data_IF_707951172343
#
_entry.id   IF_707951172343
#
_cell.length_a   1.000
_cell.length_b   1.000
_cell.length_c   1.000
_cell.angle_alpha   90.00
_cell.angle_beta   90.00
_cell.angle_gamma   90.00
#
_symmetry.space_group_name_H-M   'P 1'
#
loop_
_entity.id
_entity.type
_entity.pdbx_description
1 polymer ?
#
# COMPACT_ATOMS: atom_id res chain seq x y z
N UNK A 1 -1.20 27.48 17.93
CA UNK A 1 -1.88 26.76 17.77
C UNK A 1 -2.76 26.30 16.64
N UNK A 2 -3.29 26.26 15.57
CA UNK A 2 -3.99 25.97 14.14
C UNK A 2 -4.02 24.86 13.69
N UNK A 3 -5.50 24.29 13.67
CA UNK A 3 -5.64 23.25 12.24
C UNK A 3 -5.87 24.43 10.94
N UNK A 4 -5.25 23.63 9.94
CA UNK A 4 -5.43 24.78 8.38
C UNK A 4 -5.98 23.40 7.14
N UNK A 5 -6.49 23.70 6.41
CA UNK A 5 -6.43 23.13 5.60
C UNK A 5 -5.39 22.72 4.75
N UNK A 6 -5.20 21.88 4.02
CA UNK A 6 -3.78 21.37 3.34
C UNK A 6 -3.91 22.69 2.11
N UNK A 7 -2.95 23.08 1.60
CA UNK A 7 -3.05 24.00 0.64
C UNK A 7 -1.55 23.85 -0.31
N UNK A 8 -1.24 23.74 -1.81
CA UNK A 8 0.12 23.67 -2.67
C UNK A 8 1.13 24.60 -1.69
N UNK A 9 1.15 25.58 -1.07
CA UNK A 9 1.98 26.02 0.02
C UNK A 9 2.76 25.11 0.99
N UNK A 10 1.51 24.61 1.97
CA UNK A 10 1.68 23.32 2.95
C UNK A 10 2.56 22.25 2.26
N UNK A 11 2.08 21.92 0.97
CA UNK A 11 2.35 20.54 0.77
C UNK A 11 3.63 20.36 0.68
N UNK A 12 4.80 20.66 0.50
CA UNK A 12 6.27 20.38 0.76
C UNK A 12 6.93 20.34 1.99
N UNK A 13 6.09 21.20 2.84
CA UNK A 13 6.26 21.40 4.15
C UNK A 13 5.93 19.39 5.33
N UNK A 14 4.63 19.29 4.67
CA UNK A 14 3.57 18.15 4.88
C UNK A 14 4.87 16.94 4.69
N UNK A 15 4.94 16.93 3.24
CA UNK A 15 5.78 15.85 2.53
C UNK A 15 7.06 15.82 3.42
N UNK A 16 8.26 16.55 3.26
CA UNK A 16 8.91 16.58 3.86
C UNK A 16 8.78 16.18 5.77
N UNK A 17 7.60 16.25 6.30
CA UNK A 17 7.19 15.96 7.90
C UNK A 17 7.38 14.43 7.56
N UNK A 18 6.67 13.81 6.67
CA UNK A 18 6.05 12.59 6.26
C UNK A 18 7.79 11.60 6.22
N UNK A 19 7.97 12.37 5.26
CA UNK A 19 9.59 11.68 4.84
C UNK A 19 10.72 11.01 6.53
N UNK A 20 10.23 11.91 7.43
CA UNK A 20 11.08 11.92 8.39
C UNK A 20 10.72 10.93 9.61
N UNK A 21 9.09 10.26 9.34
CA UNK A 21 8.67 9.35 10.20
C UNK A 21 8.95 7.96 9.58
N UNK A 22 8.71 7.18 10.62
CA UNK A 22 8.85 5.87 9.99
C UNK A 22 7.94 5.08 9.08
N UNK A 23 6.44 5.61 9.43
CA UNK A 23 5.48 5.19 8.41
C UNK A 23 4.90 6.10 7.78
N UNK A 24 5.32 6.44 6.65
CA UNK A 24 4.77 7.49 5.65
C UNK A 24 3.66 7.30 4.69
N UNK A 25 3.15 7.73 3.79
CA UNK A 25 2.18 7.36 2.84
C UNK A 25 2.89 6.92 1.96
N UNK A 26 3.36 6.21 1.09
CA UNK A 26 3.74 6.52 0.00
C UNK A 26 3.22 6.55 -1.48
N UNK A 27 1.77 6.56 -1.33
CA UNK A 27 1.41 6.84 -2.55
C UNK A 27 0.89 8.17 -2.54
N UNK A 28 1.09 9.13 -1.73
CA UNK A 28 1.41 10.56 -1.65
C UNK A 28 1.74 11.68 -2.74
N UNK A 29 2.68 11.07 -3.32
CA UNK A 29 3.28 11.75 -4.36
C UNK A 29 2.46 11.62 -5.81
N UNK A 30 2.40 10.60 -6.00
CA UNK A 30 1.32 10.11 -7.07
C UNK A 30 -0.19 10.81 -7.30
N UNK A 31 -0.68 10.89 -5.69
CA UNK A 31 -1.44 11.25 -5.69
C UNK A 31 -1.99 12.81 -6.34
N UNK A 32 -0.81 13.61 -5.55
CA UNK A 32 -0.82 15.11 -5.83
C UNK A 32 -1.76 15.79 -6.88
N UNK A 33 -1.29 15.52 -8.03
CA UNK A 33 -1.82 15.72 -8.91
C UNK A 33 -3.76 15.04 -9.27
N UNK A 34 -4.35 14.73 -7.97
CA UNK A 34 -5.27 14.16 -7.93
C UNK A 34 -6.05 14.36 -7.24
N UNK A 35 -6.45 15.60 -6.73
CA UNK A 35 -7.20 16.45 -5.80
C UNK A 35 -7.24 15.89 -4.34
N UNK A 36 -5.40 16.62 -3.76
CA UNK A 36 -5.32 16.03 -2.39
C UNK A 36 -6.27 16.88 -1.25
N UNK A 37 -6.72 15.74 -0.12
CA UNK A 37 -7.64 16.56 0.75
C UNK A 37 -6.87 16.15 2.30
N UNK A 38 -6.82 17.09 2.87
CA UNK A 38 -6.61 17.08 4.20
C UNK A 38 -6.36 18.44 5.44
N UNK A 39 -6.10 17.81 6.42
CA UNK A 39 -5.74 18.68 7.50
C UNK A 39 -4.17 18.72 7.67
N UNK A 40 -3.72 20.19 8.50
CA UNK A 40 -2.75 19.98 9.07
C UNK A 40 -2.90 20.78 10.08
N UNK A 41 -1.42 20.31 11.24
CA UNK A 41 -1.92 20.97 12.24
C UNK A 41 -0.21 21.67 12.19
N UNK A 42 -0.23 23.26 12.51
CA UNK A 42 0.47 24.29 12.81
C UNK A 42 0.47 24.66 14.03
N UNK A 43 2.12 24.37 14.62
CA UNK A 43 2.38 25.19 16.01
C UNK A 43 2.30 26.71 15.92
N UNK A 44 2.85 27.35 17.64
CA UNK A 44 3.07 28.64 17.23
C UNK A 44 3.85 29.78 16.70
N UNK A 45 4.90 28.87 16.21
CA UNK A 45 5.57 29.49 14.98
C UNK A 45 5.29 29.24 13.88
N UNK A 46 4.34 28.73 13.45
CA UNK A 46 3.91 27.97 12.13
C UNK A 46 4.54 27.20 11.57
N UNK A 47 5.22 26.64 11.82
CA UNK A 47 5.62 25.45 11.23
C UNK A 47 4.51 24.20 11.69
N UNK A 48 4.95 23.34 10.56
CA UNK A 48 3.70 22.11 10.77
C UNK A 48 3.98 21.15 10.95
N UNK A 49 3.80 20.52 12.11
CA UNK A 49 4.33 19.77 13.49
C UNK A 49 3.14 18.10 12.96
N UNK A 50 2.28 18.15 12.76
CA UNK A 50 1.11 17.23 12.32
C UNK A 50 0.49 17.18 11.06
N UNK A 51 -0.25 16.26 10.69
CA UNK A 51 -1.82 16.23 10.01
C UNK A 51 -2.30 14.62 9.07
N UNK A 52 -3.17 15.10 8.29
CA UNK A 52 -3.50 14.02 8.06
C UNK A 52 -4.07 14.15 6.37
N UNK A 53 -3.52 13.48 5.44
CA UNK A 53 -3.97 14.38 4.01
C UNK A 53 -4.04 12.95 3.06
N UNK A 54 -5.06 12.79 2.12
CA UNK A 54 -5.72 11.89 1.63
C UNK A 54 -5.82 12.35 -0.29
N UNK A 55 -6.67 11.19 -0.71
CA UNK A 55 -6.99 11.82 -1.82
C UNK A 55 -8.54 11.76 -2.08
N UNK A 56 -8.73 12.53 -2.38
CA UNK A 56 -10.55 13.20 -2.83
C UNK A 56 -10.98 12.19 -3.75
N UNK A 57 -11.72 11.24 -3.78
CA UNK A 57 -12.90 10.52 -4.45
C UNK A 57 -14.31 10.91 -5.18
N UNK A 58 -14.99 10.44 -5.71
CA UNK A 58 -16.29 10.11 -5.83
C UNK A 58 -16.66 11.86 -6.51
N UNK A 59 -15.81 12.86 -6.62
CA UNK A 59 -15.94 14.02 -7.21
C UNK A 59 -16.71 14.52 -8.90
N UNK A 60 -17.07 13.31 -9.52
CA UNK A 60 -17.66 13.66 -10.81
C UNK A 60 -18.91 14.27 -10.37
N UNK A 61 -19.37 15.08 -11.22
CA UNK A 61 -20.66 16.42 -11.17
C UNK A 61 -21.81 15.15 -10.81
N UNK A 62 -22.24 14.02 -11.55
CA UNK A 62 -23.30 12.92 -10.96
C UNK A 62 -23.43 12.12 -9.89
N UNK A 63 -21.92 12.06 -9.39
CA UNK A 63 -21.90 11.05 -8.01
C UNK A 63 -21.39 11.85 -7.02
N UNK A 64 -21.15 13.32 -6.98
CA UNK A 64 -20.64 13.88 -6.15
C UNK A 64 -21.29 14.36 -4.89
N UNK A 65 -22.70 14.17 -4.50
CA UNK A 65 -23.54 14.19 -3.88
C UNK A 65 -23.56 13.48 -3.17
N UNK A 66 -23.75 12.22 -3.52
CA UNK A 66 -23.85 10.30 -2.36
C UNK A 66 -22.64 9.79 -2.28
N UNK A 67 -21.48 10.03 -3.14
CA UNK A 67 -19.83 9.22 -3.19
C UNK A 67 -18.69 9.86 -3.03
N UNK A 68 -18.82 11.40 -2.69
CA UNK A 68 -17.94 12.15 -2.34
C UNK A 68 -16.91 11.62 -1.31
N UNK A 69 -15.97 10.83 -1.04
CA UNK A 69 -15.55 10.45 -0.31
C UNK A 69 -13.21 10.57 -0.07
N UNK A 70 -12.89 10.57 1.24
CA UNK A 70 -11.61 10.97 1.10
C UNK A 70 -10.83 9.67 1.90
N UNK A 71 -9.89 9.27 0.70
CA UNK A 71 -9.00 8.05 1.10
C UNK A 71 -7.71 8.16 1.87
N UNK A 72 -7.36 7.90 2.63
CA UNK A 72 -6.06 7.97 3.63
C UNK A 72 -5.42 6.49 3.60
N UNK A 73 -4.37 6.34 3.06
CA UNK A 73 -3.36 5.50 2.92
C UNK A 73 -2.34 5.57 3.81
N UNK A 74 -2.72 6.46 5.38
CA UNK A 74 -2.07 6.69 6.29
C UNK A 74 -2.72 6.85 7.63
N UNK A 75 -2.21 6.72 8.49
CA UNK A 75 -2.48 7.22 9.62
C UNK A 75 -2.56 8.56 10.04
N UNK A 76 -2.82 9.49 10.43
CA UNK A 76 -2.66 11.27 10.72
C UNK A 76 -1.31 10.99 11.14
N UNK A 77 -0.16 12.16 10.37
CA UNK A 77 1.25 11.87 11.08
C UNK A 77 1.64 13.21 11.76
N UNK A 78 2.73 12.84 12.97
CA UNK A 78 2.84 13.86 13.28
C UNK A 78 4.66 14.21 13.67
N UNK A 79 5.79 14.76 14.46
CA UNK A 79 6.56 15.01 14.71
C UNK A 79 7.27 13.98 15.56
N UNK A 80 6.45 13.75 16.79
CA UNK A 80 6.68 13.18 17.76
C UNK A 80 5.04 12.18 18.24
N UNK A 81 5.15 11.42 19.68
CA UNK A 81 4.10 10.79 20.00
C UNK A 81 3.47 11.69 20.99
N UNK A 82 4.47 13.30 21.40
CA UNK A 82 4.24 13.64 22.24
C UNK A 82 3.32 15.07 21.28
N UNK A 83 2.92 15.44 20.36
CA UNK A 83 2.77 16.06 19.49
C UNK A 83 1.41 15.18 18.75
N UNK A 84 1.50 14.04 18.99
CA UNK A 84 0.30 13.18 18.57
C UNK A 84 -0.44 13.17 20.18
N UNK A 85 0.05 12.63 20.60
CA UNK A 85 -1.68 12.99 22.18
C UNK A 85 -1.56 13.94 22.41
N UNK A 86 -1.02 15.35 22.21
CA UNK A 86 -1.18 16.51 22.29
C UNK A 86 -2.69 17.01 21.11
N UNK A 87 -2.43 16.44 19.87
CA UNK A 87 -3.14 16.97 18.65
C UNK A 87 -3.70 16.36 18.40
N UNK A 88 -3.67 15.09 18.23
CA UNK A 88 -4.39 14.26 17.57
C UNK A 88 -6.20 14.52 17.66
N UNK A 89 -6.73 14.54 18.82
CA UNK A 89 -8.44 14.98 19.14
C UNK A 89 -8.42 16.09 18.41
N UNK A 90 -7.83 17.43 18.45
CA UNK A 90 -8.34 18.49 17.75
C UNK A 90 -8.19 18.53 16.14
N UNK A 91 -7.20 17.35 15.57
CA UNK A 91 -7.04 17.45 14.52
C UNK A 91 -8.36 16.33 13.69
N UNK A 92 -8.37 15.61 14.72
CA UNK A 92 -9.57 14.56 14.38
C UNK A 92 -10.82 15.59 13.80
N UNK A 93 -11.48 16.31 15.32
CA UNK A 93 -12.54 17.42 15.10
C UNK A 93 -12.52 18.30 13.68
N UNK A 94 -11.14 18.87 13.44
CA UNK A 94 -11.59 19.76 12.78
C UNK A 94 -11.38 19.68 11.01
N UNK A 95 -10.87 17.61 11.43
CA UNK A 95 -10.99 17.00 10.05
C UNK A 95 -12.62 17.01 9.73
N UNK A 96 -13.27 16.37 10.88
CA UNK A 96 -14.89 16.11 10.53
C UNK A 96 -15.56 17.29 10.28
N UNK A 97 -14.75 18.78 10.91
CA UNK A 97 -15.75 19.60 10.55
C UNK A 97 -15.44 20.04 8.99
N UNK A 98 -14.20 20.35 8.80
CA UNK A 98 -13.81 20.31 7.26
C UNK A 98 -14.54 19.90 6.66
N UNK A 99 -14.70 18.02 6.84
CA UNK A 99 -15.18 17.22 5.71
C UNK A 99 -16.91 17.21 5.61
N UNK A 100 -17.73 17.50 6.73
CA UNK A 100 -18.80 18.26 6.93
C UNK A 100 -19.27 18.98 5.68
N UNK A 101 -18.34 20.79 5.54
CA UNK A 101 -18.67 21.73 4.98
C UNK A 101 -18.01 21.28 3.22
N UNK A 102 -17.57 20.31 3.16
CA UNK A 102 -16.75 20.15 2.00
C UNK A 102 -17.71 18.97 1.48
N UNK A 103 -18.71 19.07 1.78
CA UNK A 103 -19.99 17.73 1.78
C UNK A 103 -19.44 16.02 1.48
N UNK A 104 -18.32 16.18 2.16
CA UNK A 104 -17.99 14.48 1.94
C UNK A 104 -19.04 13.68 3.04
N UNK A 105 -18.86 11.99 2.09
CA UNK A 105 -19.51 11.37 2.72
C UNK A 105 -19.24 10.36 4.05
N UNK A 106 -17.84 10.18 4.00
CA UNK A 106 -17.09 9.02 4.51
C UNK A 106 -15.72 9.27 4.03
N UNK A 107 -14.71 9.20 5.03
CA UNK A 107 -13.44 9.30 5.03
C UNK A 107 -12.90 7.93 5.43
N UNK A 108 -12.20 7.03 4.43
CA UNK A 108 -11.52 5.57 4.39
C UNK A 108 -10.13 5.68 4.63
N UNK A 109 -10.00 4.84 5.49
CA UNK A 109 -8.59 4.47 5.80
C UNK A 109 -8.22 3.03 5.39
N UNK A 110 -7.13 3.29 4.61
CA UNK A 110 -6.69 1.52 3.86
C UNK A 110 -6.08 1.18 4.76
N UNK A 111 -5.76 -0.23 3.59
CA UNK A 111 -4.31 -1.17 4.18
C UNK A 111 -3.31 -1.27 4.27
N UNK A 112 -2.89 0.02 3.67
CA UNK A 112 -1.53 0.91 3.59
C UNK A 112 -1.28 1.08 5.24
N UNK A 113 -2.20 1.65 5.88
CA UNK A 113 -2.06 2.18 7.12
C UNK A 113 -0.59 1.27 7.92
N UNK A 114 -0.08 1.59 8.94
CA UNK A 114 0.67 1.10 9.76
C UNK A 114 1.05 2.30 11.13
N UNK A 115 1.16 1.90 11.76
CA UNK A 115 1.41 2.25 13.07
C UNK A 115 -0.07 2.10 14.20
N UNK A 116 0.64 2.42 15.40
CA UNK A 116 -0.52 2.64 16.71
C UNK A 116 -1.41 3.91 16.86
N UNK A 117 -1.74 4.64 15.70
CA UNK A 117 -2.52 5.51 15.99
C UNK A 117 -4.11 5.58 16.49
N UNK A 118 -4.49 5.86 17.36
CA UNK A 118 -5.80 5.89 18.20
C UNK A 118 -7.28 6.87 17.25
N UNK A 119 -7.17 6.57 16.27
CA UNK A 119 -8.19 6.78 15.40
C UNK A 119 -9.45 5.93 15.36
N UNK A 120 -11.05 6.79 15.79
CA UNK A 120 -12.01 5.74 15.83
C UNK A 120 -12.67 6.03 14.68
N UNK A 121 -12.69 5.18 14.65
CA UNK A 121 -13.47 4.51 13.43
C UNK A 121 -14.91 4.03 13.26
N UNK A 122 -16.14 4.47 12.71
CA UNK A 122 -17.51 3.66 12.85
C UNK A 122 -17.80 2.17 12.22
N UNK A 123 -16.66 1.88 11.38
CA UNK A 123 -16.68 0.39 10.75
C UNK A 123 -15.35 0.45 10.75
N UNK A 124 -15.02 -1.11 11.06
CA UNK A 124 -13.86 -1.63 11.31
C UNK A 124 -13.80 -2.74 10.19
N UNK A 125 -12.44 -2.96 9.69
CA UNK A 125 -12.10 -4.02 9.16
C UNK A 125 -10.63 -4.42 9.53
N UNK A 126 -10.26 -5.47 10.24
CA UNK A 126 -9.18 -6.19 10.22
C UNK A 126 -8.24 -6.27 9.09
N UNK A 127 -6.93 -5.81 9.42
CA UNK A 127 -5.94 -5.67 8.68
C UNK A 127 -4.65 -6.36 8.97
N UNK A 128 -3.70 -6.97 8.23
CA UNK A 128 -2.40 -7.46 8.51
C UNK A 128 -1.44 -7.38 7.51
N UNK A 129 -0.15 -6.88 8.05
CA UNK A 129 1.04 -7.52 7.26
C UNK A 129 2.32 -7.95 7.67
N UNK A 130 3.07 -8.52 7.15
CA UNK A 130 4.51 -8.87 7.91
C UNK A 130 5.60 -8.09 7.54
N UNK A 131 6.24 -7.67 8.38
CA UNK A 131 7.76 -6.30 7.87
C UNK A 131 8.65 -7.46 8.71
N UNK A 132 9.91 -6.82 8.09
CA UNK A 132 11.22 -7.20 8.82
C UNK A 132 11.90 -5.96 9.28
N UNK A 133 12.66 -6.01 10.60
CA UNK A 133 13.46 -5.17 10.95
C UNK A 133 14.62 -5.80 10.13
N UNK A 134 15.18 -4.52 9.47
CA UNK A 134 16.13 -4.37 8.50
C UNK A 134 17.74 -3.32 9.36
N UNK A 135 17.58 -3.83 10.22
CA UNK A 135 18.70 -3.53 11.45
C UNK A 135 18.95 -4.76 11.70
N UNK A 136 18.56 -5.77 11.56
CA UNK A 136 19.40 -7.06 12.00
C UNK A 136 20.07 -7.40 10.88
N UNK A 137 21.04 -8.40 10.93
CA UNK A 137 21.85 -9.46 10.14
C UNK A 137 20.86 -10.13 9.10
N UNK A 138 21.87 -10.10 7.66
CA UNK A 138 21.11 -10.88 6.62
C UNK A 138 21.25 -12.67 7.59
N UNK A 139 21.92 -12.63 7.90
CA UNK A 139 21.63 -14.12 8.44
C UNK A 139 20.70 -14.17 9.56
N UNK A 140 20.81 -13.15 10.32
CA UNK A 140 19.12 -13.43 11.64
C UNK A 140 17.84 -13.43 10.46
N UNK A 141 17.87 -12.27 9.58
CA UNK A 141 16.88 -12.31 8.66
C UNK A 141 16.54 -13.58 7.80
N UNK A 142 17.82 -14.21 7.39
CA UNK A 142 17.72 -15.70 6.72
C UNK A 142 16.91 -16.68 7.58
N UNK A 143 17.89 -16.68 9.09
CA UNK A 143 17.41 -17.80 9.93
C UNK A 143 15.52 -17.39 10.28
N UNK A 144 14.65 -16.41 9.91
CA UNK A 144 13.45 -16.43 10.15
C UNK A 144 12.62 -16.59 9.17
N UNK A 145 13.45 -17.25 7.94
CA UNK A 145 12.71 -17.80 6.69
C UNK A 145 12.56 -19.37 7.19
N UNK A 146 11.32 -20.04 6.77
CA UNK A 146 10.92 -21.45 6.93
C UNK A 146 11.20 -22.12 5.97
N UNK A 147 11.55 -23.43 5.84
CA UNK A 147 11.94 -24.46 5.07
C UNK A 147 11.90 -24.29 3.50
N UNK A 148 10.48 -24.05 3.81
CA UNK A 148 10.35 -23.76 2.09
C UNK A 148 10.97 -22.63 1.51
N UNK A 149 10.67 -21.64 2.34
CA UNK A 149 11.68 -20.36 1.47
C UNK A 149 13.22 -20.49 1.55
N UNK A 150 13.81 -20.99 2.66
CA UNK A 150 15.00 -21.28 2.25
C UNK A 150 15.33 -21.80 1.08
N UNK A 151 14.78 -23.29 0.69
CA UNK A 151 15.13 -24.05 0.22
C UNK A 151 14.15 -23.77 -1.33
N UNK A 152 13.70 -22.59 -1.66
CA UNK A 152 13.06 -22.13 -3.03
C UNK A 152 13.94 -21.11 -3.75
N UNK A 153 14.81 -20.49 -2.13
CA UNK A 153 15.72 -19.19 -2.71
C UNK A 153 17.22 -19.94 -3.15
N UNK A 154 17.78 -21.22 -2.50
CA UNK A 154 18.58 -22.03 -2.98
C UNK A 154 18.43 -22.73 -4.46
N UNK A 155 17.11 -22.74 -4.73
CA UNK A 155 16.21 -23.32 -6.46
C UNK A 155 16.99 -22.37 -7.31
N UNK A 156 16.32 -20.94 -6.62
CA UNK A 156 16.52 -19.98 -7.76
C UNK A 156 17.76 -19.39 -8.16
N UNK A 157 19.00 -19.68 -6.90
CA UNK A 157 20.46 -19.41 -7.11
C UNK A 157 20.67 -20.52 -8.18
N UNK A 158 20.50 -22.15 -7.09
CA UNK A 158 20.99 -22.72 -8.61
C UNK A 158 20.59 -23.01 -10.08
N UNK A 159 19.59 -22.18 -10.59
CA UNK A 159 18.52 -21.71 -11.71
C UNK A 159 19.58 -20.42 -12.43
N UNK A 160 20.40 -20.00 -11.56
CA UNK A 160 21.12 -18.75 -11.72
C UNK A 160 20.37 -18.05 -12.30
N UNK A 161 19.00 -17.39 -11.51
CA UNK A 161 18.57 -16.10 -11.86
C UNK A 161 19.13 -14.81 -11.50
N UNK A 162 18.86 -13.96 -12.55
CA UNK A 162 19.64 -12.75 -12.58
C UNK A 162 18.22 -12.11 -11.96
N UNK A 163 18.54 -11.13 -10.75
CA UNK A 163 17.60 -9.65 -10.26
C UNK A 163 18.38 -8.50 -10.04
N UNK A 164 17.59 -7.70 -11.02
CA UNK A 164 18.43 -6.44 -11.49
C UNK A 164 16.87 -5.27 -10.64
N UNK A 165 17.64 -4.09 -10.06
CA UNK A 165 16.53 -3.16 -9.45
C UNK A 165 17.08 -1.47 -10.31
N UNK A 166 15.54 -1.54 -10.70
CA UNK A 166 15.88 0.02 -11.41
C UNK A 166 15.03 0.93 -10.89
N UNK A 167 15.56 2.27 -10.31
CA UNK A 167 14.82 3.10 -9.96
C UNK A 167 14.43 4.32 -10.77
N UNK A 168 13.43 4.60 -10.24
CA UNK A 168 12.57 6.09 -11.26
C UNK A 168 12.19 5.94 -11.58
N UNK A 169 12.97 6.81 -12.78
CA UNK A 169 12.66 6.82 -14.55
C UNK A 169 13.65 5.20 -15.44
N UNK A 170 14.52 5.13 -14.87
CA UNK A 170 15.01 3.78 -15.11
C UNK A 170 14.31 2.85 -15.35
N UNK A 171 13.36 2.72 -14.72
CA UNK A 171 12.45 1.36 -14.80
C UNK A 171 11.27 1.25 -15.91
N UNK A 172 10.97 3.05 -16.33
CA UNK A 172 9.95 3.09 -17.41
C UNK A 172 10.10 1.97 -18.85
N UNK A 173 11.51 1.71 -19.02
CA UNK A 173 11.23 0.91 -20.43
C UNK A 173 10.89 -0.38 -20.19
N UNK A 174 10.35 -1.01 -18.92
CA UNK A 174 10.45 -1.99 -18.38
C UNK A 174 8.86 -2.01 -17.82
N UNK A 175 7.80 -0.88 -18.02
CA UNK A 175 6.43 -1.28 -17.39
C UNK A 175 5.79 -2.10 -18.52
N UNK A 176 6.14 -2.26 -19.95
CA UNK A 176 5.48 -3.00 -20.51
C UNK A 176 5.10 -4.73 -20.45
N UNK A 177 6.79 -5.32 -19.81
CA UNK A 177 6.82 -6.45 -19.57
C UNK A 177 6.50 -6.54 -18.19
N UNK A 178 6.42 -5.64 -17.13
CA UNK A 178 6.10 -5.88 -16.11
C UNK A 178 4.35 -6.04 -15.98
N UNK A 179 3.52 -5.06 -17.11
CA UNK A 179 2.40 -5.06 -16.69
C UNK A 179 1.60 -6.33 -17.55
N UNK A 180 2.45 -7.45 -18.62
CA UNK A 180 2.54 -8.70 -18.88
C UNK A 180 2.11 -9.24 -17.61
N UNK A 181 3.53 -9.64 -16.66
CA UNK A 181 3.27 -10.15 -15.72
C UNK A 181 2.59 -10.12 -14.68
N UNK A 182 2.39 -9.23 -14.73
CA UNK A 182 1.06 -9.10 -13.71
C UNK A 182 -0.80 -9.66 -14.20
N UNK A 183 -1.28 -9.14 -15.66
CA UNK A 183 -1.92 -9.50 -16.35
C UNK A 183 -2.21 -10.91 -16.46
N UNK A 184 -1.31 -11.80 -16.38
CA UNK A 184 -1.11 -13.24 -16.17
C UNK A 184 -1.07 -13.88 -14.60
N UNK A 185 -0.88 -12.98 -14.22
CA UNK A 185 -0.97 -13.26 -12.83
C UNK A 185 -2.43 -13.09 -12.21
N UNK A 186 -2.79 -11.93 -12.58
CA UNK A 186 -4.26 -11.97 -11.99
C UNK A 186 -5.36 -12.96 -13.20
N UNK A 187 -4.96 -13.07 -14.19
CA UNK A 187 -5.93 -14.35 -14.90
C UNK A 187 -5.75 -15.66 -14.42
N UNK A 188 -4.35 -16.09 -13.73
CA UNK A 188 -4.36 -16.96 -12.52
C UNK A 188 -5.16 -17.14 -11.43
N UNK A 189 -5.14 -15.95 -10.93
CA UNK A 189 -5.98 -15.59 -9.53
C UNK A 189 -7.36 -16.00 -10.05
N UNK A 190 -8.01 -15.32 -11.17
CA UNK A 190 -9.35 -15.63 -11.83
C UNK A 190 -9.57 -17.32 -11.67
N UNK A 191 -9.01 -17.43 -12.87
CA UNK A 191 -9.09 -18.81 -12.79
C UNK A 191 -9.13 -20.16 -11.53
N UNK A 192 -8.06 -19.49 -10.35
CA UNK A 192 -8.19 -20.51 -9.31
C UNK A 192 -9.05 -19.95 -8.68
N UNK A 193 -9.95 -19.13 -8.59
CA UNK A 193 -10.90 -18.89 -7.89
C UNK A 193 -10.57 -17.61 -6.59
N UNK A 194 -8.88 -17.27 -6.44
CA UNK A 194 -8.39 -16.58 -5.89
C UNK A 194 -8.86 -14.88 -5.43
N UNK A 195 -7.85 -14.64 -4.65
CA UNK A 195 -8.25 -13.05 -4.23
C UNK A 195 -7.80 -12.31 -6.36
N UNK A 196 -8.79 -12.26 -6.84
CA UNK A 196 -8.50 -11.41 -7.69
C UNK A 196 -8.70 -9.87 -7.54
N UNK A 197 -8.62 -9.36 -6.77
CA UNK A 197 -8.63 -8.17 -6.24
C UNK A 197 -7.62 -6.87 -7.18
N UNK A 198 -6.61 -7.78 -7.77
CA UNK A 198 -5.44 -6.59 -8.17
C UNK A 198 -6.27 -6.08 -9.32
N UNK A 199 -6.21 -4.44 -9.24
CA UNK A 199 -6.48 -3.30 -9.89
C UNK A 199 -5.42 -3.67 -11.08
N UNK A 200 -5.81 -3.81 -12.29
CA UNK A 200 -4.60 -3.41 -13.69
C UNK A 200 -4.85 -1.90 -13.30
N UNK A 201 -3.34 -1.54 -13.44
CA UNK A 201 -3.34 0.05 -13.43
C UNK A 201 -2.53 0.27 -15.09
N UNK A 202 -2.96 2.07 -15.66
CA UNK A 202 -2.15 1.93 -16.58
C UNK A 202 -1.19 2.36 -16.96
N UNK A 203 -0.40 2.16 -17.79
CA UNK A 203 1.56 2.59 -18.15
C UNK A 203 1.39 4.08 -17.92
N UNK A 204 0.17 4.93 -18.18
CA UNK A 204 0.99 6.28 -17.59
C UNK A 204 0.24 6.45 -16.17
N UNK A 205 0.11 5.14 -15.17
CA UNK A 205 -0.24 5.73 -13.75
C UNK A 205 1.36 5.05 -12.96
N UNK A 206 2.14 4.15 -14.22
CA UNK A 206 3.41 3.42 -13.54
C UNK A 206 4.58 4.32 -13.89
N UNK A 207 4.64 5.37 -14.79
CA UNK A 207 5.10 6.90 -15.59
C UNK A 207 5.06 7.35 -14.49
N UNK A 208 3.46 7.64 -14.32
CA UNK A 208 4.00 9.15 -12.44
C UNK A 208 4.54 8.65 -11.30
N UNK A 209 4.27 7.10 -11.24
CA UNK A 209 4.80 6.23 -10.18
C UNK A 209 6.00 6.27 -9.81
N UNK A 210 6.87 5.85 -11.11
CA UNK A 210 8.10 5.75 -11.21
C UNK A 210 8.80 7.74 -11.37
N UNK A 211 7.66 8.19 -11.68
CA UNK A 211 8.99 10.15 -11.63
C UNK A 211 8.46 10.54 -10.24
N UNK A 212 7.38 10.22 -9.45
CA UNK A 212 6.93 11.10 -8.31
C UNK A 212 7.47 10.64 -6.86
N UNK A 213 7.28 8.80 -6.94
CA UNK A 213 7.56 8.40 -5.78
C UNK A 213 9.19 7.78 -5.75
N UNK A 214 9.64 7.48 -4.85
CA UNK A 214 10.87 6.88 -4.13
C UNK A 214 10.50 5.34 -4.63
N UNK A 215 10.13 4.99 -5.67
CA UNK A 215 9.98 3.45 -6.32
C UNK A 215 11.40 2.64 -7.27
N UNK A 216 11.38 1.62 -7.01
CA UNK A 216 12.33 0.34 -7.22
C UNK A 216 11.71 -0.42 -8.13
N UNK A 217 11.92 -0.52 -9.67
CA UNK A 217 11.31 -1.97 -10.09
C UNK A 217 12.12 -2.82 -10.22
N UNK A 218 11.95 -4.10 -9.21
CA UNK A 218 12.69 -5.31 -9.29
C UNK A 218 12.01 -6.04 -10.56
N UNK A 219 13.01 -6.73 -11.42
CA UNK A 219 13.53 -7.33 -12.52
C UNK A 219 14.31 -8.69 -12.38
N UNK A 220 13.24 -10.14 -12.73
CA UNK A 220 14.15 -11.57 -12.91
C UNK A 220 14.16 -11.92 -14.07
N UNK A 221 15.44 -12.41 -14.06
CA UNK A 221 15.86 -12.97 -15.35
C UNK A 221 16.36 -14.36 -15.35
N UNK A 222 15.84 -15.16 -16.49
CA UNK A 222 16.89 -16.50 -16.59
C UNK A 222 17.78 -16.26 -17.37
N UNK A 223 18.77 -17.06 -17.18
CA UNK A 223 20.30 -16.98 -18.21
C UNK A 223 20.10 -16.45 -19.61
N UNK A 224 18.79 -16.81 -20.52
CA UNK A 224 18.33 -16.81 -21.65
C UNK A 224 17.84 -15.05 -22.06
N UNK A 225 17.86 -14.19 -20.89
CA UNK A 225 17.33 -13.30 -20.51
C UNK A 225 15.78 -12.69 -20.83
N UNK A 226 15.10 -13.77 -20.71
CA UNK A 226 13.55 -14.27 -20.45
C UNK A 226 13.57 -13.48 -18.64
N UNK A 227 12.57 -12.62 -19.24
CA UNK A 227 11.84 -11.43 -17.61
C UNK A 227 10.78 -12.25 -17.29
N UNK A 228 10.88 -13.17 -15.98
CA UNK A 228 10.37 -14.28 -15.71
C UNK A 228 9.06 -13.79 -14.37
N UNK A 229 9.94 -12.65 -14.04
CA UNK A 229 9.32 -11.75 -12.62
C UNK A 229 9.48 -10.43 -12.29
N UNK A 230 8.55 -9.26 -11.83
CA UNK A 230 8.78 -8.19 -11.64
C UNK A 230 8.20 -7.97 -10.45
N UNK A 231 8.70 -6.99 -9.69
CA UNK A 231 7.71 -6.63 -8.30
C UNK A 231 8.37 -5.16 -8.20
N UNK A 232 7.59 -3.70 -8.01
CA UNK A 232 7.68 -2.62 -7.67
C UNK A 232 7.17 -2.68 -5.62
N UNK A 233 8.59 -1.71 -5.56
CA UNK A 233 8.95 -1.45 -3.91
C UNK A 233 8.60 0.32 -4.06
N UNK A 234 8.33 0.81 -2.82
CA UNK A 234 7.87 2.11 -2.75
C UNK A 234 8.50 2.32 -1.44
N UNK A 235 9.45 3.39 -1.43
CA UNK A 235 10.33 3.86 -0.21
C UNK A 235 9.24 5.01 0.44
N UNK A 236 9.07 5.03 1.55
CA UNK A 236 8.35 6.55 2.36
C UNK A 236 8.81 6.46 3.66
N UNK A 237 9.49 7.91 4.23
CA UNK A 237 10.19 7.86 5.50
C UNK A 237 11.03 6.67 5.65
N UNK A 238 11.50 5.64 6.72
CA UNK A 238 12.58 4.56 7.00
C UNK A 238 11.92 2.89 6.37
N UNK A 239 10.83 3.23 5.82
CA UNK A 239 10.16 1.86 5.18
C UNK A 239 10.65 1.50 3.91
N UNK A 240 10.25 0.57 3.61
CA UNK A 240 10.31 0.19 2.14
C UNK A 240 8.82 -0.54 2.21
N UNK A 241 7.86 -0.86 1.34
CA UNK A 241 6.79 -1.40 0.99
C UNK A 241 6.48 -2.27 -0.22
N UNK A 242 6.50 -3.61 -0.16
CA UNK A 242 5.90 -3.98 -1.12
C UNK A 242 4.69 -3.85 -1.89
N UNK A 243 4.54 -3.40 -3.43
CA UNK A 243 3.53 -2.33 -4.06
C UNK A 243 2.41 -3.30 -4.49
N UNK A 244 3.28 -4.01 -5.83
CA UNK A 244 2.89 -4.74 -7.03
C UNK A 244 3.48 -5.31 -7.67
N UNK A 245 3.02 -7.01 -8.13
CA UNK A 245 4.20 -7.69 -8.75
C UNK A 245 3.41 -8.45 -9.45
N UNK A 246 3.96 -9.72 -10.44
CA UNK A 246 3.51 -10.41 -11.91
C UNK A 246 5.07 -11.26 -12.02
N UNK A 247 4.36 -12.65 -11.86
CA UNK A 247 5.45 -13.53 -12.33
C UNK A 247 4.66 -14.56 -13.44
N UNK A 248 5.46 -15.03 -14.43
CA UNK A 248 5.29 -16.10 -15.44
C UNK A 248 5.02 -17.34 -14.20
N UNK A 249 3.98 -18.09 -14.48
CA UNK A 249 3.48 -18.94 -13.74
C UNK A 249 4.92 -20.15 -13.51
N UNK A 250 4.86 -20.82 -14.67
CA UNK A 250 5.46 -21.92 -14.99
C UNK A 250 7.08 -21.61 -14.79
N UNK A 251 7.38 -20.69 -14.96
CA UNK A 251 9.14 -20.20 -14.51
C UNK A 251 9.17 -20.06 -12.99
N UNK A 252 8.17 -19.43 -12.48
CA UNK A 252 8.24 -19.25 -10.82
C UNK A 252 7.71 -20.80 -10.02
N UNK A 253 7.14 -21.43 -10.42
CA UNK A 253 7.07 -23.10 -10.22
C UNK A 253 8.16 -23.67 -10.52
N UNK A 254 8.70 -23.41 -11.65
CA UNK A 254 10.05 -24.06 -11.88
C UNK A 254 11.40 -23.31 -11.32
N UNK A 255 11.47 -22.46 -10.91
CA UNK A 255 12.74 -21.56 -10.28
C UNK A 255 12.60 -20.84 -8.81
N UNK A 256 11.25 -20.64 -8.82
CA UNK A 256 11.36 -20.08 -7.83
C UNK A 256 11.42 -18.46 -7.27
N UNK A 257 11.29 -17.64 -8.58
CA UNK A 257 11.39 -16.00 -8.84
C UNK A 257 10.39 -15.41 -8.08
N UNK A 258 9.39 -15.72 -7.64
CA UNK A 258 9.00 -14.78 -6.65
C UNK A 258 9.00 -15.00 -5.49
N UNK A 259 10.09 -15.87 -4.79
CA UNK A 259 10.36 -15.87 -3.30
C UNK A 259 11.79 -15.49 -3.47
N UNK A 260 12.28 -15.28 -4.85
CA UNK A 260 13.74 -14.64 -4.85
C UNK A 260 13.99 -13.06 -5.19
N UNK A 261 12.60 -12.71 -5.85
CA UNK A 261 13.50 -11.23 -5.52
C UNK A 261 12.76 -10.22 -4.35
N UNK A 262 11.53 -11.05 -3.41
CA UNK A 262 11.79 -10.48 -2.53
C UNK A 262 13.10 -10.32 -1.66
N UNK A 263 13.03 -11.53 -1.76
CA UNK A 263 14.92 -11.84 -0.79
C UNK A 263 15.73 -11.10 -1.25
N UNK A 264 15.66 -10.99 -2.62
CA UNK A 264 17.44 -10.20 -3.15
C UNK A 264 16.68 -8.54 -2.61
N UNK A 265 15.11 -8.22 -2.65
CA UNK A 265 14.97 -6.81 -2.11
C UNK A 265 14.94 -6.46 -1.00
N UNK A 266 15.04 -7.69 -0.20
CA UNK A 266 15.43 -7.70 1.66
C UNK A 266 16.49 -6.55 1.58
N UNK A 267 18.10 -7.98 0.88
CA UNK A 267 19.26 -7.62 0.94
C UNK A 267 19.63 -5.98 0.38
N UNK A 268 19.04 -5.52 -1.08
CA UNK A 268 18.58 -4.28 -1.63
C UNK A 268 18.32 -3.14 -0.97
N UNK A 269 17.07 -3.42 -0.58
CA UNK A 269 16.95 -1.89 0.98
C UNK A 269 17.78 -1.85 1.73
N UNK A 270 17.93 -3.11 2.41
CA UNK A 270 19.19 -3.16 3.62
C UNK A 270 20.50 -2.61 3.51
N UNK A 271 20.82 -2.85 2.64
CA UNK A 271 22.21 -2.27 1.70
C UNK A 271 21.65 -0.68 1.59
N UNK A 272 20.96 -0.43 1.02
CA UNK A 272 20.45 1.22 1.20
C UNK A 272 20.27 1.74 2.32
N UNK A 273 20.29 1.38 3.57
CA UNK A 273 20.28 1.43 4.92
C UNK A 273 18.60 2.31 5.45
N UNK A 274 17.79 1.28 4.64
CA UNK A 274 16.23 1.51 5.55
C UNK A 274 15.92 0.86 6.50
N UNK A 275 15.58 1.04 7.28
CA UNK A 275 15.30 0.61 8.74
C UNK A 275 13.91 -0.91 8.49
N UNK A 276 13.16 -0.72 7.57
CA UNK A 276 11.89 -1.83 7.52
C UNK A 276 11.51 -1.92 6.16
N UNK A 277 11.16 -3.40 5.82
CA UNK A 277 10.94 -4.00 5.03
C UNK A 277 8.99 -4.53 5.01
N UNK A 278 8.22 -4.06 4.59
CA UNK A 278 6.79 -3.92 4.82
C UNK A 278 6.31 -5.25 3.00
N UNK A 279 5.79 -6.00 3.85
CA UNK A 279 5.40 -7.25 2.61
C UNK A 279 4.10 -6.83 2.04
N UNK A 280 3.61 -5.83 2.42
CA UNK A 280 2.06 -5.48 1.80
C UNK A 280 1.14 -5.92 3.20
N UNK A 281 -0.35 -5.72 2.32
CA UNK A 281 -1.33 -6.44 3.37
C UNK A 281 -1.97 -7.51 3.40
N UNK A 282 -2.24 -8.11 3.73
CA UNK A 282 -2.59 -9.77 3.97
C UNK A 282 -4.07 -9.53 5.06
N UNK A 283 -4.60 -10.46 4.58
CA UNK A 283 -6.13 -10.69 5.84
C UNK A 283 -5.51 -11.27 6.75
N UNK A 284 -6.03 -11.13 7.90
CA UNK A 284 -6.10 -11.87 9.67
C UNK A 284 -6.60 -12.89 9.43
N UNK A 285 -5.56 -13.80 9.92
CA UNK A 285 -5.52 -14.99 10.06
C UNK A 285 -6.65 -15.72 9.40
N UNK A 286 -6.31 -16.13 8.40
CA UNK A 286 -7.79 -16.30 7.18
C UNK A 286 -7.53 -18.00 7.21
N UNK A 287 -9.03 -18.36 7.47
CA UNK A 287 -9.52 -19.84 7.33
C UNK A 287 -8.12 -20.26 6.00
N UNK A 288 -7.88 -21.54 5.49
CA UNK A 288 -7.78 -22.44 4.16
C UNK A 288 -8.35 -22.08 2.99
N UNK A 289 -9.80 -22.27 3.28
CA UNK A 289 -11.26 -21.63 2.19
C UNK A 289 -10.73 -20.12 1.46
N UNK A 290 -10.19 -19.60 2.61
CA UNK A 290 -10.37 -18.31 2.40
C UNK A 290 -9.12 -17.97 0.94
N UNK A 291 -9.74 -16.88 -0.64
CA UNK A 291 -9.31 -17.16 -1.19
C UNK A 291 -7.61 -16.15 -1.26
N UNK A 292 -8.05 -15.39 -0.25
CA UNK A 292 -6.32 -14.76 0.01
C UNK A 292 -5.34 -15.93 1.05
N UNK A 293 -5.62 -16.88 1.09
CA UNK A 293 -5.04 -17.54 2.47
C UNK A 293 -3.54 -17.98 1.99
N UNK A 294 -3.51 -18.31 0.52
CA UNK A 294 -2.23 -18.50 -0.53
C UNK A 294 -1.25 -17.20 -0.46
N UNK A 295 -2.15 -15.83 -0.29
CA UNK A 295 -1.42 -14.54 -0.04
C UNK A 295 -0.24 -14.46 1.64
N UNK A 296 -1.28 -14.55 2.57
CA UNK A 296 -1.20 -14.67 3.94
C UNK A 296 0.12 -15.88 4.09
N UNK A 297 -0.10 -17.42 3.47
CA UNK A 297 0.81 -18.32 3.81
C UNK A 297 2.32 -18.01 2.75
N UNK A 298 1.86 -16.79 1.82
CA UNK A 298 3.71 -16.57 1.27
C UNK A 298 3.97 -15.87 1.79
N UNK A 299 3.25 -14.98 2.30
CA UNK A 299 4.34 -13.48 3.47
C UNK A 299 4.76 -14.20 4.85
N UNK A 300 3.85 -14.81 5.61
CA UNK A 300 4.06 -15.58 6.47
C UNK A 300 5.41 -16.87 6.47
N UNK A 301 5.40 -17.27 5.64
CA UNK A 301 6.44 -18.31 5.02
C UNK A 301 8.02 -17.17 5.35
N UNK A 302 7.68 -15.99 5.24
CA UNK A 302 9.34 -15.10 5.38
C UNK A 302 9.54 -14.90 6.39
N UNK A 303 8.36 -15.08 7.40
CA UNK A 303 8.81 -15.12 8.73
C UNK A 303 8.90 -13.61 9.06
N UNK A 304 9.17 -12.63 9.97
CA UNK A 304 9.52 -11.63 10.52
C UNK A 304 8.24 -11.35 11.70
N UNK A 305 7.83 -9.84 11.84
CA UNK A 305 7.09 -9.65 12.73
C UNK A 305 5.52 -9.46 12.25
N UNK A 306 4.69 -9.78 12.64
CA UNK A 306 3.44 -9.60 12.60
C UNK A 306 2.61 -8.96 13.05
N UNK A 307 2.29 -7.57 11.91
CA UNK A 307 1.59 -6.65 12.67
C UNK A 307 -0.15 -6.97 11.86
N UNK A 308 -1.09 -6.76 13.20
CA UNK A 308 -2.56 -6.45 13.02
C UNK A 308 -2.68 -5.14 13.05
N UNK A 309 -3.72 -4.23 12.07
CA UNK A 309 -3.90 -3.44 12.07
C UNK A 309 -5.79 -3.04 11.62
N UNK A 310 -5.87 -1.84 12.28
CA UNK A 310 -7.19 -1.96 11.04
C UNK A 310 -7.16 -0.67 10.08
N UNK A 311 -8.25 -1.13 9.39
CA UNK A 311 -8.59 -0.34 8.40
C UNK A 311 -10.48 0.03 8.41
N UNK A 312 -11.17 0.84 7.39
CA UNK A 312 -12.54 1.29 7.55
C UNK A 312 -12.70 2.40 7.42
N UNK A 313 -13.99 2.98 8.14
CA UNK A 313 -14.48 4.13 7.43
C UNK A 313 -15.37 4.93 8.66
N UNK A 314 -14.78 6.32 8.87
CA UNK A 314 -15.20 7.30 9.43
C UNK A 314 -16.62 8.03 9.06
N UNK A 315 -18.04 7.84 9.03
CA UNK A 315 -18.94 8.19 8.49
C UNK A 315 -19.15 9.81 8.86
N UNK A 316 -19.03 10.16 7.94
CA UNK A 316 -19.40 11.84 8.15
C UNK A 316 -21.07 12.60 8.33
N UNK A 317 -21.89 11.43 6.86
CA UNK A 317 -23.02 11.74 6.30
C UNK A 317 -23.86 10.32 6.76
N UNK A 318 -24.71 9.87 7.57
CA UNK A 318 -24.98 8.95 7.57
C UNK A 318 -26.19 8.31 6.82
N UNK A 319 -26.97 9.55 6.67
CA UNK A 319 -27.88 9.49 5.89
C UNK A 319 -27.19 9.00 4.29
N UNK A 320 -26.33 9.93 3.17
CA UNK A 320 -25.75 9.22 2.25
C UNK A 320 -24.78 8.74 2.29
N UNK A 321 -24.21 7.96 3.54
CA UNK A 321 -23.84 6.68 3.73
C UNK A 321 -24.46 5.45 3.42
N UNK A 322 -25.67 5.81 3.86
CA UNK A 322 -26.60 4.46 4.07
C UNK A 322 -27.13 4.39 2.09
N UNK A 323 -27.18 5.63 1.73
CA UNK A 323 -27.97 5.40 0.44
C UNK A 323 -26.52 5.02 -0.86
N UNK A 324 -25.47 5.10 -0.38
CA UNK A 324 -24.17 4.65 -1.01
C UNK A 324 -24.01 3.10 -0.88
N UNK A 325 -24.45 2.57 0.43
CA UNK A 325 -23.81 1.53 1.11
C UNK A 325 -25.19 0.56 -0.12
N UNK A 326 -26.54 0.75 0.20
CA UNK A 326 -27.37 0.19 -0.69
C UNK A 326 -26.86 -0.08 -1.95
N UNK A 327 -26.43 1.26 -2.66
CA UNK A 327 -26.65 1.03 -4.27
C UNK A 327 -25.32 0.19 -4.31
N UNK A 328 -24.30 0.26 -3.43
CA UNK A 328 -22.56 -0.89 -3.87
C UNK A 328 -23.21 -2.26 -3.53
N UNK A 329 -24.22 -2.13 -2.53
CA UNK A 329 -24.78 -3.58 -2.34
C UNK A 329 -25.72 -4.50 -3.34
N UNK A 330 -26.47 -3.82 -4.11
CA UNK A 330 -26.85 -3.98 -5.30
C UNK A 330 -25.80 -4.27 -6.65
N UNK A 331 -25.13 -3.58 -6.87
CA UNK A 331 -23.87 -4.37 -7.70
C UNK A 331 -23.27 -5.25 -7.54
N UNK A 332 -23.06 -5.46 -5.92
CA UNK A 332 -22.56 -6.84 -6.19
C UNK A 332 -23.20 -8.06 -6.31
N UNK A 333 -24.96 -7.94 -5.82
CA UNK A 333 -25.82 -8.95 -6.14
C UNK A 333 -25.89 -8.72 -7.84
N UNK A 334 -25.99 -7.38 -8.14
CA UNK A 334 -26.13 -8.20 -9.44
C UNK A 334 -24.88 -8.67 -10.50
N UNK A 335 -23.14 -8.77 -9.89
CA UNK A 335 -22.49 -9.51 -10.28
C UNK A 335 -22.37 -10.97 -10.23
N UNK A 336 -23.56 -11.00 -9.05
CA UNK A 336 -23.20 -12.50 -8.50
C UNK A 336 -23.94 -13.27 -9.14
N UNK A 337 -25.23 -12.41 -10.15
CA UNK A 337 -25.92 -13.01 -10.56
C UNK A 337 -25.84 -13.27 -12.21
N UNK A 338 -24.95 -12.05 -12.57
CA UNK A 338 -24.25 -12.13 -14.30
C UNK A 338 -23.09 -13.19 -14.53
N UNK A 339 -22.47 -13.88 -12.84
CA UNK A 339 -21.31 -14.81 -13.49
C UNK A 339 -22.20 -16.18 -12.99
N UNK A 340 -24.00 -16.46 -12.82
CA UNK A 340 -24.34 -17.46 -12.79
C UNK A 340 -25.64 -17.61 -14.43
N UNK A 341 -24.90 -16.63 -14.76
CA UNK A 341 -25.94 -16.88 -16.35
C UNK A 341 -25.09 -16.92 -17.78
#
# INVERSE_FOLDING_TARGET
MKSIPLTETYYAAFYALMQSTQWGNPMLPVAYNNSLWGMLVQDSSGAIVGGWVGTLRGNAPLVRCIAKSVYFDSYPIFCSPEDEAQYLPRLMEAVKQYARRQHIVMLNLTHWVRGNCSVVLDKVAPCATFYYDLSLSMESLYNQLDRLKKRTIKKAEANQLEVQFYAGKEAIPYIPQFQALRKETQQRAIEHNQNASMLLKSDTFFERLFATCKTTLTVVRTQEGKIVAAATFIESGATVYAHMSGSDAEANRLTGSGTYYYWKAVEYFRGKGLKQFDFGGCPVEPSEDDPAFGVFMFKRGFGGTYLSAREGHIIISPTKYRILDFLLSQRKLLRLFSKKL
#
